data_IF_723628039541
#
_entry.id   IF_723628039541
#
_cell.length_a   1.000
_cell.length_b   1.000
_cell.length_c   1.000
_cell.angle_alpha   90.00
_cell.angle_beta   90.00
_cell.angle_gamma   90.00
#
_symmetry.space_group_name_H-M   'P 1'
#
loop_
_entity.id
_entity.type
_entity.pdbx_description
1 polymer ?
#
# COMPACT_ATOMS: atom_id res chain seq x y z
N UNK A 1 -19.70 -5.85 -9.29
CA UNK A 1 -19.39 -6.27 -8.01
C UNK A 1 -18.92 -5.66 -6.38
N UNK A 2 -19.62 -6.10 -5.10
CA UNK A 2 -18.81 -5.06 -4.22
C UNK A 2 -18.06 -4.93 -3.48
N UNK A 3 -17.58 -3.91 -3.84
CA UNK A 3 -16.25 -3.94 -2.70
C UNK A 3 -16.41 -4.36 -1.61
N UNK A 4 -15.55 -4.62 -0.50
CA UNK A 4 -15.53 -4.69 0.59
C UNK A 4 -14.72 -3.52 1.40
N UNK A 5 -15.35 -3.41 3.02
CA UNK A 5 -14.86 -2.28 3.31
C UNK A 5 -13.45 -2.35 4.05
N UNK A 6 -12.84 -3.03 3.44
CA UNK A 6 -11.30 -3.32 3.78
C UNK A 6 -10.70 -3.02 2.65
N UNK A 7 -11.30 -3.19 1.53
CA UNK A 7 -10.52 -3.12 0.00
C UNK A 7 -11.01 -1.04 -0.12
N UNK A 8 -11.97 -0.40 0.29
CA UNK A 8 -11.93 0.71 0.25
C UNK A 8 -11.06 1.46 1.47
N UNK A 9 -10.73 0.90 2.15
CA UNK A 9 -9.94 1.63 2.79
C UNK A 9 -8.40 1.47 3.30
N UNK A 10 -7.84 0.21 2.98
CA UNK A 10 -6.91 -0.55 2.92
C UNK A 10 -5.50 0.89 2.55
N UNK A 11 -5.18 1.25 1.75
CA UNK A 11 -4.56 2.59 0.96
C UNK A 11 -4.24 3.84 1.85
N UNK A 12 -5.87 4.17 1.95
CA UNK A 12 -6.10 5.61 2.75
C UNK A 12 -5.78 5.08 4.33
N UNK A 13 -5.33 3.75 4.78
CA UNK A 13 -5.41 3.35 6.20
C UNK A 13 -3.92 3.70 6.21
N UNK A 14 -2.82 2.78 5.33
CA UNK A 14 -1.82 2.51 5.32
C UNK A 14 -0.81 4.34 4.87
N UNK A 15 -1.74 4.78 4.26
CA UNK A 15 -1.45 6.33 3.97
C UNK A 15 -1.23 7.13 5.44
N UNK A 16 -2.63 6.90 6.11
CA UNK A 16 -2.62 7.31 7.61
C UNK A 16 -1.92 6.83 8.61
N UNK A 17 -1.19 5.56 8.63
CA UNK A 17 -0.42 5.46 9.06
C UNK A 17 1.08 5.54 9.13
N UNK A 18 1.74 5.78 8.08
CA UNK A 18 3.01 6.31 7.41
C UNK A 18 2.96 7.92 8.02
N UNK A 19 1.76 8.48 7.89
CA UNK A 19 1.71 10.49 8.43
C UNK A 19 1.46 10.28 9.56
N UNK A 20 0.88 9.49 10.48
CA UNK A 20 1.04 9.72 11.54
C UNK A 20 2.00 9.04 12.44
N UNK A 21 3.54 7.99 11.93
CA UNK A 21 4.42 7.91 12.35
C UNK A 21 5.39 8.68 11.53
N UNK A 22 5.51 9.41 10.51
CA UNK A 22 6.43 10.71 10.16
C UNK A 22 5.95 11.63 11.02
N UNK A 23 4.83 12.23 11.48
CA UNK A 23 4.71 13.17 11.98
C UNK A 23 5.08 13.12 13.61
N UNK A 24 4.37 11.92 14.34
CA UNK A 24 5.08 11.58 15.64
C UNK A 24 6.66 11.89 15.73
N UNK A 25 7.22 11.27 14.54
CA UNK A 25 8.73 11.46 15.10
C UNK A 25 9.38 12.63 14.29
N UNK A 26 8.36 13.72 13.31
CA UNK A 26 8.96 15.32 13.60
C UNK A 26 8.44 16.13 14.70
N UNK A 27 7.70 15.84 15.30
CA UNK A 27 7.06 15.50 17.01
C UNK A 27 8.28 15.90 17.78
N UNK A 28 8.69 14.29 18.00
CA UNK A 28 9.59 14.25 18.91
C UNK A 28 11.10 14.77 18.23
N UNK A 29 11.25 15.25 17.22
CA UNK A 29 12.83 15.90 16.61
C UNK A 29 12.79 17.31 17.05
N UNK A 30 11.56 18.12 16.45
CA UNK A 30 11.63 19.60 16.77
C UNK A 30 11.07 19.77 18.65
N UNK A 31 10.85 18.63 19.08
CA UNK A 31 10.44 19.02 20.71
C UNK A 31 12.05 19.04 21.33
N UNK A 32 12.73 18.60 20.61
CA UNK A 32 14.23 18.27 21.48
C UNK A 32 14.55 20.14 20.88
N UNK A 33 14.18 20.19 19.64
CA UNK A 33 15.49 21.35 19.09
C UNK A 33 14.63 22.31 19.71
N UNK A 34 13.42 22.30 20.25
CA UNK A 34 12.59 23.41 20.87
C UNK A 34 13.50 23.99 22.03
N UNK A 35 13.42 23.04 23.05
CA UNK A 35 13.93 22.71 24.33
C UNK A 35 15.55 23.11 24.29
N UNK A 36 16.29 23.16 23.31
CA UNK A 36 17.81 23.37 23.34
C UNK A 36 17.83 24.71 22.72
N UNK A 37 16.90 25.68 22.35
CA UNK A 37 16.72 26.82 21.19
C UNK A 37 16.03 27.82 22.34
N UNK A 38 15.61 27.20 23.40
CA UNK A 38 14.39 28.34 24.70
C UNK A 38 15.91 28.77 25.62
N UNK A 39 17.22 28.69 25.26
CA UNK A 39 17.75 28.61 26.57
C UNK A 39 19.07 30.30 25.43
N UNK A 40 18.62 30.70 24.10
CA UNK A 40 19.35 31.23 23.72
C UNK A 40 19.02 32.53 22.85
N UNK A 41 18.60 33.28 23.38
CA UNK A 41 18.23 34.60 23.50
C UNK A 41 18.58 34.99 21.79
N UNK A 42 19.12 35.13 20.91
CA UNK A 42 19.37 35.66 20.06
C UNK A 42 18.92 35.00 18.85
N UNK A 43 18.50 33.42 19.09
CA UNK A 43 17.49 32.39 18.11
C UNK A 43 16.20 32.54 18.45
N UNK A 44 15.70 33.62 18.88
CA UNK A 44 14.09 33.38 19.06
C UNK A 44 13.52 32.98 17.77
N UNK A 45 13.90 33.91 16.44
CA UNK A 45 13.29 33.47 15.32
C UNK A 45 13.60 31.98 14.82
N UNK A 46 14.78 31.15 15.38
CA UNK A 46 14.37 29.86 14.82
C UNK A 46 13.57 28.90 16.39
N UNK A 47 13.52 29.39 17.22
CA UNK A 47 12.86 28.98 18.26
C UNK A 47 10.93 29.13 17.88
N UNK A 48 10.87 30.51 17.07
CA UNK A 48 9.08 30.69 17.08
C UNK A 48 8.96 29.47 15.64
N UNK A 49 9.87 29.99 14.26
CA UNK A 49 9.60 28.71 13.19
C UNK A 49 9.59 26.86 14.12
N UNK A 50 10.26 26.62 14.72
CA UNK A 50 10.84 25.15 15.21
C UNK A 50 9.39 24.72 15.83
N UNK A 51 8.79 25.78 16.51
CA UNK A 51 7.33 26.02 17.09
C UNK A 51 6.16 25.89 16.61
N UNK A 52 6.43 26.09 15.66
CA UNK A 52 5.04 26.27 14.09
C UNK A 52 5.39 24.52 13.98
N UNK A 53 6.44 24.54 13.17
CA UNK A 53 6.82 23.15 12.65
C UNK A 53 6.23 22.16 13.95
N UNK A 54 6.59 21.55 14.97
CA UNK A 54 6.31 21.22 16.02
C UNK A 54 4.87 20.96 16.31
N UNK A 55 3.88 22.31 16.43
CA UNK A 55 2.46 22.39 16.71
C UNK A 55 1.76 21.84 15.32
N UNK A 56 2.23 22.15 14.00
CA UNK A 56 1.86 21.50 12.62
C UNK A 56 1.56 19.74 12.90
N UNK A 57 3.53 19.25 13.56
CA UNK A 57 3.37 18.06 13.13
C UNK A 57 2.70 16.97 14.45
N UNK A 58 2.73 17.89 15.76
CA UNK A 58 1.41 16.84 16.12
C UNK A 58 0.24 17.05 15.92
N UNK A 59 -0.07 17.92 15.48
CA UNK A 59 -2.08 17.93 14.91
C UNK A 59 -1.85 17.28 13.68
N UNK A 60 -0.87 16.81 12.76
CA UNK A 60 -1.18 16.15 11.86
C UNK A 60 -1.16 14.56 12.37
N UNK A 61 -0.09 14.56 13.13
CA UNK A 61 0.10 13.03 13.71
C UNK A 61 -1.12 12.52 14.65
N UNK A 62 -1.66 13.27 15.61
CA UNK A 62 -3.24 13.20 16.27
C UNK A 62 -4.16 12.94 15.52
N UNK A 63 -4.63 13.68 14.53
CA UNK A 63 -5.71 13.72 13.31
C UNK A 63 -5.24 12.34 12.60
N UNK A 64 -4.03 12.33 12.08
CA UNK A 64 -3.92 11.00 11.35
C UNK A 64 -4.05 9.94 12.12
N UNK A 65 -4.21 9.60 13.30
CA UNK A 65 -4.00 8.41 14.67
C UNK A 65 -5.60 8.07 14.82
N UNK A 66 -6.83 9.34 14.85
CA UNK A 66 -7.65 9.49 15.48
C UNK A 66 -8.76 8.98 14.00
N UNK A 67 -8.45 9.40 12.99
CA UNK A 67 -8.86 8.37 11.67
C UNK A 67 -8.93 7.36 11.19
N UNK A 68 -7.59 6.85 11.47
CA UNK A 68 -6.74 5.37 11.48
C UNK A 68 -7.61 4.66 12.36
N UNK A 69 -7.53 5.20 13.66
CA UNK A 69 -8.02 4.31 14.86
C UNK A 69 -9.73 4.04 14.32
N UNK A 70 -10.45 4.83 14.11
CA UNK A 70 -12.28 4.96 14.02
C UNK A 70 -11.94 3.73 12.80
N UNK A 71 -11.13 4.17 11.46
CA UNK A 71 -11.02 3.05 10.37
C UNK A 71 -10.90 1.75 10.48
N UNK A 72 -10.04 1.34 11.61
CA UNK A 72 -9.28 0.24 12.16
C UNK A 72 -10.78 -0.41 12.88
N UNK A 73 -11.19 -0.02 14.08
CA UNK A 73 -11.96 -0.11 15.06
C UNK A 73 -13.48 -0.36 14.14
N UNK A 74 -14.27 -0.13 12.67
CA UNK A 74 -15.09 -0.32 12.03
C UNK A 74 -14.93 -1.62 11.62
N UNK A 75 -13.57 -2.09 10.63
CA UNK A 75 -13.00 -3.12 9.82
C UNK A 75 -13.11 -3.87 11.28
N UNK A 76 -12.73 -4.11 12.28
CA UNK A 76 -12.71 -4.87 13.44
C UNK A 76 -13.92 -5.53 13.92
N UNK A 77 -14.98 -4.56 14.06
CA UNK A 77 -16.43 -4.92 14.14
C UNK A 77 -16.86 -5.73 13.14
N UNK A 78 -16.41 -5.37 11.69
CA UNK A 78 -17.52 -5.77 10.81
C UNK A 78 -16.64 -7.34 10.27
N UNK A 79 -15.50 -7.24 10.94
CA UNK A 79 -14.89 -8.84 10.93
C UNK A 79 -15.40 -9.69 12.06
N UNK A 80 -15.33 -9.41 13.23
CA UNK A 80 -15.80 -10.14 14.36
C UNK A 80 -17.47 -10.92 14.12
N UNK A 81 -18.01 -10.30 13.36
CA UNK A 81 -19.44 -10.56 13.06
C UNK A 81 -19.42 -12.00 12.44
N UNK A 82 -18.75 -12.13 11.21
CA UNK A 82 -18.91 -12.83 10.12
C UNK A 82 -16.88 -13.29 9.63
N UNK A 83 -16.30 -13.20 10.21
CA UNK A 83 -14.99 -13.51 9.91
C UNK A 83 -13.56 -13.43 11.00
N UNK A 84 -12.47 -13.49 11.03
CA UNK A 84 -11.86 -13.82 12.14
C UNK A 84 -10.72 -12.77 11.94
N UNK A 85 -10.21 -12.16 12.70
CA UNK A 85 -8.55 -11.09 13.31
C UNK A 85 -7.81 -11.66 12.32
N UNK A 86 -7.63 -13.31 12.79
CA UNK A 86 -6.32 -13.62 11.51
C UNK A 86 -6.76 -13.82 10.56
N UNK A 87 -7.77 -13.35 9.66
CA UNK A 87 -8.02 -13.72 8.53
C UNK A 87 -7.49 -11.73 8.20
N UNK A 88 -7.57 -10.82 8.75
CA UNK A 88 -7.32 -9.56 8.76
C UNK A 88 -6.22 -9.42 8.58
N UNK A 89 -5.34 -10.48 9.33
CA UNK A 89 -3.71 -10.16 9.02
C UNK A 89 -3.08 -10.61 7.96
N UNK A 90 -3.83 -12.04 7.74
CA UNK A 90 -3.68 -12.33 6.27
C UNK A 90 -3.57 -11.61 5.26
N UNK A 91 -4.89 -11.01 5.60
CA UNK A 91 -5.40 -9.69 4.24
C UNK A 91 -4.27 -8.59 4.28
N UNK A 92 -3.55 -8.22 5.44
CA UNK A 92 -2.58 -7.38 5.41
C UNK A 92 -1.13 -8.11 4.95
N UNK A 93 -0.82 -9.17 5.09
CA UNK A 93 0.10 -9.85 4.89
C UNK A 93 0.65 -10.16 3.40
N UNK A 94 -0.55 -10.63 2.38
CA UNK A 94 -0.72 -11.17 1.48
C UNK A 94 -0.56 -9.97 0.17
N UNK A 95 -1.23 -8.91 0.94
CA UNK A 95 -1.36 -7.45 0.11
C UNK A 95 0.07 -7.18 -0.04
N UNK A 96 0.58 -7.21 1.21
CA UNK A 96 2.12 -6.66 1.02
C UNK A 96 3.07 -7.74 -0.22
N UNK A 97 2.76 -9.01 0.25
CA UNK A 97 3.33 -9.94 -0.76
C UNK A 97 3.04 -9.95 -2.06
N UNK A 98 1.86 -10.11 -2.56
CA UNK A 98 1.34 -9.90 -3.92
C UNK A 98 1.90 -8.23 -4.62
N UNK A 99 1.95 -7.86 -4.04
CA UNK A 99 2.52 -5.93 -4.56
C UNK A 99 3.75 -6.37 -5.01
N UNK A 100 4.73 -7.24 -3.71
CA UNK A 100 6.11 -6.86 -4.21
C UNK A 100 6.08 -8.45 -5.17
N UNK A 101 5.58 -9.50 -5.62
CA UNK A 101 5.50 -10.27 -6.14
C UNK A 101 4.91 -9.83 -8.17
N UNK A 102 4.61 -8.51 -7.50
CA UNK A 102 4.13 -8.27 -9.11
C UNK A 102 4.74 -7.11 -9.61
N UNK A 103 5.73 -6.36 -8.88
CA UNK A 103 6.53 -5.58 -8.92
C UNK A 103 7.84 -5.88 -9.87
N UNK A 104 7.85 -4.94 -10.94
CA UNK A 104 8.71 -4.80 -12.09
C UNK A 104 9.78 -4.46 -11.70
N UNK A 105 11.14 -4.30 -12.92
CA UNK A 105 12.13 -3.70 -12.36
C UNK A 105 12.25 -2.22 -13.58
N UNK A 106 12.63 -1.37 -12.71
CA UNK A 106 12.09 0.11 -13.43
C UNK A 106 13.78 0.17 -14.12
N UNK A 107 14.29 -0.35 -14.33
CA UNK A 107 16.02 -0.23 -14.64
C UNK A 107 16.06 -1.03 -15.76
N UNK A 108 16.13 -0.76 -16.90
CA UNK A 108 16.81 -1.76 -18.06
C UNK A 108 18.24 -1.55 -18.39
N UNK A 109 18.52 -2.85 -18.07
CA UNK A 109 19.89 -3.47 -18.14
C UNK A 109 20.68 -2.70 -19.60
N UNK A 110 21.09 -2.08 -19.63
CA UNK A 110 21.93 -1.23 -20.76
C UNK A 110 22.96 -2.73 -21.23
N UNK A 111 22.39 -3.01 -22.35
CA UNK A 111 23.17 -4.09 -23.43
C UNK A 111 24.15 -2.85 -23.94
N UNK A 112 25.01 -2.36 -23.70
CA UNK A 112 26.24 -1.83 -24.41
C UNK A 112 27.39 -3.18 -24.69
N UNK A 113 27.51 -3.40 -25.68
CA UNK A 113 29.24 -3.92 -26.10
C UNK A 113 30.03 -3.18 -25.77
N UNK A 114 30.21 -1.80 -25.36
CA UNK A 114 30.88 -0.83 -25.46
C UNK A 114 31.02 -0.45 -24.01
N UNK A 115 32.28 -0.09 -23.63
CA UNK A 115 33.41 0.21 -22.41
C UNK A 115 33.12 2.04 -21.77
N UNK A 116 31.39 2.30 -22.42
CA UNK A 116 31.62 4.27 -22.29
C UNK A 116 30.08 4.07 -21.52
N UNK A 117 29.92 5.16 -20.56
CA UNK A 117 28.97 4.96 -19.68
C UNK A 117 27.71 4.12 -19.39
N UNK A 118 28.19 3.30 -18.63
CA UNK A 118 25.97 3.04 -17.68
C UNK A 118 25.15 4.22 -18.07
N UNK A 119 24.27 4.09 -19.17
CA UNK A 119 23.29 4.99 -19.09
C UNK A 119 22.09 4.27 -18.62
N UNK A 120 21.50 4.50 -17.35
CA UNK A 120 20.52 3.94 -16.98
C UNK A 120 19.21 3.94 -17.75
N UNK A 121 18.70 3.44 -18.66
CA UNK A 121 17.47 3.51 -18.88
C UNK A 121 16.43 3.49 -18.51
N UNK A 122 15.62 4.30 -17.71
CA UNK A 122 14.30 4.22 -17.41
C UNK A 122 13.06 3.80 -17.82
N UNK A 123 12.40 2.56 -17.92
CA UNK A 123 11.14 2.01 -18.14
C UNK A 123 9.82 2.58 -17.90
N UNK A 124 9.45 3.45 -18.49
CA UNK A 124 8.34 4.49 -17.97
C UNK A 124 6.99 3.54 -18.06
N UNK A 125 7.36 2.03 -18.69
CA UNK A 125 5.81 1.21 -19.12
C UNK A 125 6.02 0.21 -17.25
N UNK A 126 7.06 0.45 -17.08
CA UNK A 126 7.22 -0.95 -15.72
C UNK A 126 6.63 0.24 -14.73
N UNK A 127 7.33 1.61 -14.59
CA UNK A 127 6.94 2.36 -13.67
C UNK A 127 4.90 2.51 -13.31
N UNK A 128 4.73 2.56 -14.68
CA UNK A 128 3.13 2.99 -15.07
C UNK A 128 2.30 1.25 -14.24
N UNK A 129 2.83 0.52 -14.88
CA UNK A 129 2.26 -0.94 -14.00
C UNK A 129 2.98 -0.87 -12.84
N UNK A 130 4.22 -0.72 -11.98
CA UNK A 130 4.11 -0.99 -10.69
C UNK A 130 3.30 0.26 -10.07
N UNK A 131 2.46 1.25 -10.05
CA UNK A 131 1.66 2.43 -9.52
C UNK A 131 0.25 1.90 -9.65
N UNK A 132 0.03 0.95 -10.51
CA UNK A 132 -1.27 0.22 -10.72
C UNK A 132 -1.04 -0.87 -9.95
N UNK A 133 -0.16 -1.50 -9.79
CA UNK A 133 0.04 -2.70 -8.36
C UNK A 133 0.51 -2.27 -7.09
N UNK A 134 1.09 -0.95 -6.96
CA UNK A 134 0.46 -0.77 -5.88
C UNK A 134 -0.67 -0.36 -4.90
N UNK A 135 -1.94 -0.53 -5.83
CA UNK A 135 -2.81 -0.06 -5.28
C UNK A 135 -3.50 -1.62 -5.04
N UNK A 136 -2.66 -2.56 -5.48
CA UNK A 136 -3.88 -4.18 -5.72
C UNK A 136 -4.23 -4.62 -4.00
N UNK A 137 -4.68 -4.92 -4.03
CA UNK A 137 -5.44 -5.63 -2.23
C UNK A 137 -5.81 -6.80 -2.66
N UNK A 138 -5.50 -7.66 -1.71
CA UNK A 138 -6.03 -8.94 -1.11
C UNK A 138 -6.66 -9.02 -0.02
N UNK A 139 -8.29 -8.97 -0.12
CA UNK A 139 -9.19 -9.19 1.32
C UNK A 139 -9.43 -10.93 1.65
N UNK A 140 -8.54 -11.70 2.35
CA UNK A 140 -9.01 -12.80 2.63
C UNK A 140 -9.99 -12.90 3.89
N UNK A 141 -11.06 -13.74 3.52
CA UNK A 141 -12.56 -14.00 4.58
C UNK A 141 -12.90 -15.34 4.51
N UNK A 142 -13.62 -16.14 5.51
CA UNK A 142 -13.62 -17.54 5.91
C UNK A 142 -13.82 -17.94 5.04
N UNK A 143 -14.80 -17.43 3.74
CA UNK A 143 -15.76 -18.23 2.61
C UNK A 143 -14.89 -18.18 1.10
N UNK A 144 -14.15 -16.74 1.03
CA UNK A 144 -14.15 -15.99 -0.32
C UNK A 144 -12.72 -15.40 0.25
N UNK A 145 -11.99 -15.25 -0.69
CA UNK A 145 -10.91 -14.31 -1.09
C UNK A 145 -11.03 -13.65 -2.51
N UNK A 146 -10.82 -12.45 -2.03
CA UNK A 146 -10.92 -11.33 -3.33
C UNK A 146 -10.04 -10.45 -3.43
N UNK A 147 -9.00 -11.47 -4.32
CA UNK A 147 -7.56 -10.10 -4.89
C UNK A 147 -7.85 -9.01 -6.01
N UNK A 148 -8.17 -8.15 -5.80
CA UNK A 148 -8.26 -6.65 -6.60
C UNK A 148 -7.13 -6.17 -7.04
N UNK A 149 -6.99 -5.89 -8.33
CA UNK A 149 -5.59 -5.51 -8.93
C UNK A 149 -6.01 -4.09 -9.87
N UNK A 150 -5.30 -3.39 -9.74
CA UNK A 150 -6.10 -1.55 -10.83
C UNK A 150 -5.21 -1.91 -11.92
N UNK A 151 -6.25 -1.87 -12.95
CA UNK A 151 -5.95 -2.31 -14.44
C UNK A 151 -5.00 -0.56 -14.68
N UNK A 152 -3.53 -1.11 -15.52
CA UNK A 152 -3.13 0.18 -16.14
C UNK A 152 -3.70 0.80 -16.81
N UNK A 153 -3.07 2.15 -17.19
CA UNK A 153 -3.94 3.09 -18.36
C UNK A 153 -3.36 2.64 -19.79
N UNK A 154 -1.96 1.67 -19.43
CA UNK A 154 -1.75 2.06 -21.33
C UNK A 154 -2.05 0.40 -21.69
N UNK A 155 -2.37 0.36 -22.98
CA UNK A 155 -2.11 -0.45 -23.34
C UNK A 155 -1.03 -2.29 -23.12
N UNK A 156 0.49 -1.06 -23.22
CA UNK A 156 1.46 -1.68 -22.77
C UNK A 156 1.71 -2.16 -21.82
N UNK A 157 1.29 -1.68 -20.08
CA UNK A 157 1.27 -1.91 -19.16
C UNK A 157 0.29 -3.44 -19.17
N UNK A 158 -1.05 -2.84 -19.21
CA UNK A 158 -1.73 -3.34 -19.27
C UNK A 158 -2.37 -5.00 -19.78
N UNK A 159 -0.60 -5.26 -21.08
CA UNK A 159 -0.71 -6.53 -21.84
C UNK A 159 0.46 -7.07 -20.38
N UNK A 160 1.20 -6.45 -19.54
CA UNK A 160 1.84 -6.91 -18.84
C UNK A 160 0.89 -7.76 -17.62
N UNK A 161 0.18 -7.01 -17.21
CA UNK A 161 -0.96 -7.31 -16.36
C UNK A 161 -1.81 -8.69 -16.77
N UNK A 162 -1.91 -8.81 -17.95
CA UNK A 162 -2.44 -9.85 -19.14
C UNK A 162 -1.98 -11.04 -18.86
N UNK A 163 -0.56 -11.26 -19.16
CA UNK A 163 0.78 -11.92 -19.50
C UNK A 163 0.59 -12.54 -18.24
N UNK A 164 1.08 -11.96 -17.01
CA UNK A 164 1.14 -12.65 -15.59
C UNK A 164 -0.31 -13.22 -15.15
N UNK A 165 -1.65 -12.88 -15.59
CA UNK A 165 -2.84 -13.50 -15.11
C UNK A 165 -2.77 -14.76 -14.06
N UNK A 166 -2.01 -16.25 -15.24
CA UNK A 166 -2.08 -17.23 -14.77
C UNK A 166 -0.73 -17.10 -13.19
N UNK A 167 0.21 -15.92 -13.52
CA UNK A 167 1.11 -16.46 -12.54
C UNK A 167 0.59 -16.03 -11.08
N UNK A 168 -0.10 -15.22 -11.05
CA UNK A 168 -1.01 -14.36 -10.02
C UNK A 168 -2.08 -15.43 -9.86
N UNK A 169 -2.83 -15.88 -10.17
CA UNK A 169 -3.25 -17.01 -9.75
C UNK A 169 -2.49 -18.38 -8.94
N UNK A 170 -1.74 -18.53 -9.66
CA UNK A 170 -0.79 -19.82 -8.80
C UNK A 170 0.38 -18.71 -7.69
N UNK A 171 0.36 -18.18 -7.59
CA UNK A 171 0.97 -16.81 -6.57
C UNK A 171 0.10 -17.14 -4.73
N UNK A 172 -1.38 -16.72 -5.38
CA UNK A 172 -2.60 -16.38 -4.67
C UNK A 172 -2.74 -17.53 -4.09
N UNK A 173 -3.28 -19.00 -4.70
CA UNK A 173 -3.44 -20.00 -4.49
C UNK A 173 -2.11 -20.79 -3.76
N UNK A 174 -1.07 -20.15 -3.76
CA UNK A 174 0.09 -20.99 -3.06
C UNK A 174 -0.08 -20.64 -1.66
N UNK A 175 -0.51 -19.70 -1.49
CA UNK A 175 -1.22 -19.10 -0.02
C UNK A 175 -2.44 -19.75 0.75
N UNK A 176 -3.12 -19.64 -0.31
CA UNK A 176 -4.28 -20.44 0.05
C UNK A 176 -4.88 -21.58 -0.56
N UNK A 177 -4.12 -22.79 -0.53
CA UNK A 177 -4.68 -23.74 -1.17
C UNK A 177 -6.27 -24.47 -0.84
N UNK A 178 -6.82 -24.17 0.29
CA UNK A 178 -7.82 -24.41 0.19
C UNK A 178 -9.00 -23.69 -1.14
N UNK A 179 -8.40 -22.64 -1.66
CA UNK A 179 -9.51 -21.83 -2.29
C UNK A 179 -9.26 -22.41 -4.13
N UNK A 180 -10.38 -22.14 -4.32
CA UNK A 180 -10.64 -22.31 -6.36
C UNK A 180 -10.35 -20.98 -6.55
N UNK A 181 -9.36 -20.83 -7.38
CA UNK A 181 -9.28 -19.33 -8.06
C UNK A 181 -9.81 -19.21 -9.44
N UNK A 182 -11.18 -18.45 -9.72
CA UNK A 182 -11.34 -18.01 -10.99
C UNK A 182 -10.80 -17.04 -11.16
N UNK A 183 -10.90 -17.01 -13.21
CA UNK A 183 -9.98 -16.42 -13.99
C UNK A 183 -10.31 -14.70 -13.94
N UNK A 184 -9.70 -13.90 -13.94
CA UNK A 184 -9.86 -12.05 -13.80
C UNK A 184 -11.09 -11.88 -14.49
N UNK A 185 -11.90 -11.16 -13.67
CA UNK A 185 -13.18 -10.29 -14.11
C UNK A 185 -13.12 -9.07 -14.03
N UNK A 186 -12.80 -8.17 -15.36
CA UNK A 186 -12.44 -6.81 -15.27
C UNK A 186 -13.97 -6.30 -14.68
N UNK A 187 -13.65 -5.35 -14.08
CA UNK A 187 -14.64 -4.35 -13.48
C UNK A 187 -14.12 -2.95 -13.74
N UNK A 188 -14.68 -2.30 -14.53
CA UNK A 188 -14.06 -1.00 -15.05
C UNK A 188 -12.57 -0.70 -14.86
N UNK A 189 -11.94 -0.25 -13.39
CA UNK A 189 -10.85 -0.05 -13.47
C UNK A 189 -9.97 -0.89 -12.66
N UNK A 190 -10.89 -2.41 -12.48
CA UNK A 190 -9.72 -3.29 -11.21
C UNK A 190 -10.32 -5.02 -12.28
N UNK A 191 -9.49 -5.25 -12.10
CA UNK A 191 -9.07 -7.14 -12.76
C UNK A 191 -9.45 -7.50 -10.96
N UNK A 192 -10.62 -7.96 -10.77
CA UNK A 192 -10.88 -9.22 -9.83
C UNK A 192 -10.42 -10.97 -10.14
N UNK A 193 -9.99 -11.10 -8.78
CA UNK A 193 -9.64 -12.87 -8.91
C UNK A 193 -10.47 -12.84 -7.52
N UNK A 194 -11.17 -14.00 -7.49
CA UNK A 194 -12.44 -14.66 -6.90
C UNK A 194 -11.68 -15.58 -6.49
N UNK A 195 -11.45 -16.30 -5.14
CA UNK A 195 -11.37 -17.42 -4.48
C UNK A 195 -12.55 -18.00 -3.76
N UNK A 196 -13.06 -19.12 -4.46
CA UNK A 196 -13.66 -19.88 -3.52
C UNK A 196 -13.55 -20.98 -2.65
N UNK A 197 -14.01 -21.15 -1.50
CA UNK A 197 -13.26 -22.39 -0.71
C UNK A 197 -13.71 -23.96 -1.27
N UNK A 198 -12.70 -24.57 -1.34
CA UNK A 198 -13.46 -25.84 -1.55
C UNK A 198 -14.14 -26.41 -0.66
N UNK A 199 -15.26 -27.14 -1.15
CA UNK A 199 -16.31 -28.14 -0.32
C UNK A 199 -15.53 -29.16 -0.16
#
# INVERSE_FOLDING_TARGET
MQTTHFQKVFNLGSLLFLTAILGAFCTVCFGFSMNSLQEIDYLVFFYRFTSVIFAISLFTSLMSSVILFFLISREIKDRQKEDNLYNLWQSIKQTLSIRTFLHQSELLEAVTKTEQAKVTHYNPIHKRFNKAVDKSIIDVRKDTIILMIRIPNTQQAKKILDDMNTMIIEEVARYNPDYFFSPSNPDKKWAYFVGTKRQ
#
